data_IF_315318363726
#
_entry.id   IF_315318363726
#
_cell.length_a   1.000
_cell.length_b   1.000
_cell.length_c   1.000
_cell.angle_alpha   90.00
_cell.angle_beta   90.00
_cell.angle_gamma   90.00
#
_symmetry.space_group_name_H-M   'P 1'
#
loop_
_entity.id
_entity.type
_entity.pdbx_description
1 polymer ?
#
# COMPACT_ATOMS: atom_id res chain seq x y z
N UNK A 1 -4.39 -3.30 -5.77
CA UNK A 1 -5.68 -2.81 -6.42
C UNK A 1 -6.60 -2.64 -5.29
N UNK A 2 -7.20 -1.28 -5.31
CA UNK A 2 -7.73 -0.95 -3.84
C UNK A 2 -9.49 -1.14 -4.47
N UNK A 3 -10.23 -2.01 -3.90
CA UNK A 3 -11.60 -2.29 -4.36
C UNK A 3 -12.22 -0.78 -4.31
N UNK A 4 -12.48 -0.26 -5.69
CA UNK A 4 -13.00 0.53 -6.31
C UNK A 4 -14.57 0.69 -6.09
N UNK A 5 -15.27 1.47 -5.34
CA UNK A 5 -16.40 1.70 -4.68
C UNK A 5 -16.73 2.91 -6.05
N UNK A 6 -17.41 2.09 -6.81
CA UNK A 6 -18.09 2.98 -8.12
C UNK A 6 -19.47 3.62 -7.95
N UNK A 7 -18.65 5.12 -7.36
CA UNK A 7 -19.86 6.07 -7.03
C UNK A 7 -19.38 6.82 -7.77
N UNK A 8 -19.70 7.17 -9.16
CA UNK A 8 -19.43 8.41 -9.46
C UNK A 8 -19.42 9.84 -9.31
N UNK A 9 -18.54 10.06 -8.53
CA UNK A 9 -18.98 11.77 -8.15
C UNK A 9 -18.96 12.45 -9.44
N UNK A 10 -20.98 12.70 -10.18
CA UNK A 10 -20.86 13.92 -10.63
C UNK A 10 -20.61 15.33 -10.50
N UNK A 11 -19.84 15.46 -10.35
CA UNK A 11 -19.41 16.97 -9.60
C UNK A 11 -20.43 18.03 -10.77
N UNK A 12 -21.68 18.40 -10.13
CA UNK A 12 -22.43 19.17 -11.31
C UNK A 12 -21.28 20.60 -10.98
N UNK A 13 -21.29 21.64 -12.04
CA UNK A 13 -20.78 23.07 -12.10
C UNK A 13 -21.71 24.16 -11.37
N UNK A 14 -21.65 24.42 -9.74
CA UNK A 14 -22.86 25.18 -9.96
C UNK A 14 -22.62 25.90 -8.34
N UNK A 15 -21.99 26.64 -7.96
CA UNK A 15 -21.95 27.69 -6.67
C UNK A 15 -20.98 27.85 -5.60
N UNK A 16 -19.81 28.18 -5.92
CA UNK A 16 -18.85 28.83 -5.03
C UNK A 16 -19.65 29.07 -3.82
N UNK A 17 -19.64 28.21 -2.88
CA UNK A 17 -19.63 29.08 -1.49
C UNK A 17 -18.06 28.97 -0.96
N UNK A 18 -17.90 30.32 -0.56
CA UNK A 18 -16.67 30.65 0.21
C UNK A 18 -17.29 30.56 1.48
N UNK A 19 -16.70 29.48 2.07
CA UNK A 19 -17.17 29.10 3.79
C UNK A 19 -15.81 30.33 4.08
N UNK A 20 -15.85 31.61 4.63
CA UNK A 20 -14.99 32.32 5.29
C UNK A 20 -15.30 31.99 6.86
N UNK A 21 -14.09 30.83 7.32
CA UNK A 21 -14.60 30.79 8.98
C UNK A 21 -13.89 32.10 9.37
N UNK A 22 -14.03 32.67 10.43
CA UNK A 22 -14.24 34.30 10.65
C UNK A 22 -12.30 33.66 11.57
N UNK A 23 -11.52 34.07 11.76
CA UNK A 23 -10.67 33.92 12.17
C UNK A 23 -10.74 34.55 13.56
N UNK A 24 -10.89 34.07 14.53
CA UNK A 24 -11.03 35.11 15.83
C UNK A 24 -10.46 34.21 16.88
N UNK A 25 -9.02 34.28 16.80
CA UNK A 25 -8.02 33.43 17.72
C UNK A 25 -6.91 34.66 17.89
N UNK A 26 -7.03 35.08 19.33
CA UNK A 26 -5.93 36.54 19.47
C UNK A 26 -4.40 35.73 19.40
N UNK A 27 -3.51 36.43 19.69
CA UNK A 27 -2.40 35.98 20.05
C UNK A 27 -1.88 35.46 21.03
N UNK A 28 -1.34 34.25 20.87
CA UNK A 28 -0.23 33.21 21.23
C UNK A 28 -0.47 31.84 20.12
N UNK A 29 -0.26 31.98 19.22
CA UNK A 29 -0.24 30.19 18.70
C UNK A 29 1.47 29.79 18.69
N UNK A 30 2.10 29.36 19.36
CA UNK A 30 3.62 28.97 19.02
C UNK A 30 3.43 27.99 18.13
N UNK A 31 4.57 28.59 17.45
CA UNK A 31 5.14 28.40 16.03
C UNK A 31 3.89 26.72 15.24
N UNK A 32 3.06 27.19 14.35
CA UNK A 32 2.66 26.47 13.62
C UNK A 32 3.15 26.00 12.46
N UNK A 33 3.80 24.71 12.56
CA UNK A 33 4.70 24.32 11.52
C UNK A 33 3.72 23.28 10.67
N UNK A 34 3.79 23.65 9.13
CA UNK A 34 3.06 22.96 8.14
C UNK A 34 3.84 22.05 7.12
N UNK A 35 3.35 21.06 7.13
CA UNK A 35 4.19 19.80 6.51
C UNK A 35 3.57 19.59 5.12
N UNK A 36 3.96 19.23 4.34
CA UNK A 36 3.41 18.73 2.63
C UNK A 36 4.29 17.58 2.62
N UNK A 37 3.46 16.42 1.99
CA UNK A 37 3.90 15.32 1.49
C UNK A 37 2.81 14.33 0.88
N UNK A 38 3.55 13.99 0.26
CA UNK A 38 3.05 13.03 -0.61
C UNK A 38 3.55 11.88 -1.93
N UNK A 39 2.56 11.75 -2.70
CA UNK A 39 3.32 10.43 -3.76
C UNK A 39 3.08 10.66 -5.11
N UNK A 40 3.14 10.97 -6.31
CA UNK A 40 2.85 10.28 -7.33
C UNK A 40 3.67 9.63 -8.32
N UNK A 41 3.36 8.89 -9.28
CA UNK A 41 3.08 8.25 -10.39
C UNK A 41 2.73 8.55 -11.98
N UNK A 42 3.31 9.41 -12.83
CA UNK A 42 2.81 9.91 -14.30
C UNK A 42 3.92 9.02 -15.08
N UNK A 43 3.31 8.29 -16.50
CA UNK A 43 4.19 7.90 -16.87
C UNK A 43 3.64 7.64 -18.45
N UNK A 44 4.53 6.98 -19.53
CA UNK A 44 3.24 6.43 -21.45
C UNK A 44 4.35 5.48 -21.58
N UNK A 45 3.43 4.79 -22.64
CA UNK A 45 4.63 3.55 -22.68
C UNK A 45 4.09 3.83 -24.63
N UNK A 46 5.16 4.24 -25.24
CA UNK A 46 5.57 4.77 -26.61
C UNK A 46 4.64 3.30 -27.78
N UNK A 47 4.38 2.67 -27.24
CA UNK A 47 3.64 1.90 -28.47
C UNK A 47 2.41 1.78 -27.49
N UNK A 48 1.15 1.99 -27.99
CA UNK A 48 0.09 1.97 -27.97
C UNK A 48 -0.47 0.08 -27.41
N UNK A 49 0.25 -0.27 -27.63
CA UNK A 49 0.05 -2.01 -27.47
C UNK A 49 0.41 -2.45 -25.79
N UNK A 50 0.26 -1.44 -24.74
CA UNK A 50 0.82 -1.84 -23.60
C UNK A 50 -0.11 -1.89 -22.24
N UNK A 51 -0.98 -3.22 -22.84
CA UNK A 51 -1.18 -3.97 -21.44
C UNK A 51 -0.77 -4.17 -20.00
N UNK A 52 -0.70 -3.43 -19.07
CA UNK A 52 -0.32 -4.08 -17.84
C UNK A 52 -0.47 -5.27 -17.72
N UNK A 53 0.78 -6.26 -17.40
CA UNK A 53 0.23 -7.66 -17.05
C UNK A 53 0.37 -7.71 -15.53
N UNK A 54 -0.85 -8.66 -15.09
CA UNK A 54 -1.51 -8.93 -13.90
C UNK A 54 -2.11 -10.38 -14.19
N UNK A 55 -1.91 -11.72 -13.26
CA UNK A 55 -1.84 -12.53 -13.56
C UNK A 55 -3.52 -13.03 -12.88
N UNK A 56 -4.67 -12.88 -13.88
CA UNK A 56 -5.81 -12.98 -13.04
C UNK A 56 -6.10 -13.90 -12.42
N UNK A 57 -6.54 -13.71 -11.06
CA UNK A 57 -6.55 -14.44 -9.56
C UNK A 57 -5.46 -13.56 -8.86
N UNK A 58 -4.05 -13.32 -9.41
CA UNK A 58 -3.42 -12.88 -8.47
C UNK A 58 -3.68 -11.24 -7.71
N UNK A 59 -3.29 -10.84 -6.53
CA UNK A 59 -3.62 -9.45 -5.82
C UNK A 59 -2.82 -8.68 -6.60
N UNK A 60 -1.80 -8.76 -7.20
CA UNK A 60 -0.74 -7.95 -7.27
C UNK A 60 -0.08 -7.74 -8.56
N UNK A 61 0.76 -7.21 -9.26
CA UNK A 61 1.39 -7.53 -9.82
C UNK A 61 3.25 -6.73 -9.71
N UNK A 62 4.50 -7.18 -10.51
CA UNK A 62 5.74 -6.48 -10.26
C UNK A 62 5.50 -5.10 -10.61
N UNK A 63 5.53 -4.33 -10.45
CA UNK A 63 5.66 -2.85 -10.38
C UNK A 63 6.67 -2.10 -11.54
N UNK A 64 7.74 -2.28 -11.52
CA UNK A 64 8.59 -1.92 -12.90
C UNK A 64 8.72 -2.12 -13.68
N UNK A 65 8.40 -0.91 -14.58
CA UNK A 65 7.90 -0.74 -15.98
C UNK A 65 6.31 -1.20 -16.35
N UNK A 66 5.48 -1.36 -15.11
CA UNK A 66 4.39 -2.09 -15.22
C UNK A 66 3.24 -1.57 -14.57
N UNK A 67 3.34 -0.59 -14.84
CA UNK A 67 2.10 0.87 -14.20
C UNK A 67 1.82 1.22 -15.41
N UNK A 68 0.39 1.21 -15.79
CA UNK A 68 -0.37 1.85 -16.93
C UNK A 68 -1.64 2.68 -16.22
N UNK A 69 -1.29 3.75 -14.87
CA UNK A 69 -2.21 4.40 -14.63
C UNK A 69 -1.74 5.40 -14.32
N UNK A 70 -2.26 6.48 -14.23
CA UNK A 70 -1.41 7.84 -13.38
C UNK A 70 -2.22 8.31 -12.05
N UNK A 71 -1.46 8.28 -10.92
CA UNK A 71 -1.98 8.51 -9.68
C UNK A 71 -0.67 9.34 -9.13
N UNK A 72 -1.73 10.43 -8.33
CA UNK A 72 -1.08 10.97 -6.95
C UNK A 72 -1.87 11.52 -5.73
N UNK A 73 -1.53 11.70 -4.90
CA UNK A 73 -1.29 11.86 -3.20
C UNK A 73 -1.22 13.10 -2.85
N UNK A 74 -1.76 13.77 -2.41
CA UNK A 74 -1.10 15.13 -1.36
C UNK A 74 -1.44 15.45 -0.02
N UNK A 75 -0.83 15.90 0.45
CA UNK A 75 -1.30 15.69 1.95
C UNK A 75 -0.83 17.09 2.48
N UNK A 76 -1.38 17.83 3.24
CA UNK A 76 -0.79 19.11 3.57
C UNK A 76 -1.20 18.89 5.10
N UNK A 77 -0.49 18.94 6.31
CA UNK A 77 -0.16 18.71 7.87
C UNK A 77 -0.17 19.98 8.93
N UNK A 78 -0.88 20.68 9.59
CA UNK A 78 -0.65 21.75 10.80
C UNK A 78 -0.50 20.62 11.85
N UNK A 79 1.10 21.20 12.47
CA UNK A 79 1.12 20.59 14.13
C UNK A 79 1.66 22.02 14.52
N UNK A 80 1.12 22.31 15.64
CA UNK A 80 0.70 22.54 16.74
C UNK A 80 1.27 22.55 17.83
N UNK A 81 2.26 22.47 18.66
CA UNK A 81 2.74 22.47 19.80
C UNK A 81 1.65 23.14 21.02
N UNK A 82 0.81 22.69 21.85
CA UNK A 82 0.26 23.16 22.69
C UNK A 82 0.68 23.83 23.95
N UNK A 83 1.19 22.81 24.47
CA UNK A 83 2.69 23.15 25.85
C UNK A 83 3.30 22.12 25.96
N UNK A 84 4.29 21.96 26.70
CA UNK A 84 5.24 21.43 26.48
C UNK A 84 5.49 19.78 26.73
N UNK A 85 4.02 19.23 27.02
CA UNK A 85 3.38 18.09 27.11
C UNK A 85 2.69 17.73 25.67
N UNK A 86 2.19 18.47 24.86
CA UNK A 86 1.11 18.08 23.98
C UNK A 86 1.65 18.60 23.00
N UNK A 87 1.29 18.32 21.35
CA UNK A 87 1.07 18.49 20.23
C UNK A 87 0.33 18.21 19.18
N UNK A 88 -0.57 18.66 18.60
CA UNK A 88 -1.77 18.36 17.97
C UNK A 88 -1.62 18.93 16.23
N UNK A 89 -1.91 17.65 15.74
CA UNK A 89 -1.69 17.65 14.74
C UNK A 89 -2.85 17.34 13.52
N UNK A 90 -3.46 17.89 12.60
CA UNK A 90 -4.16 18.21 11.55
C UNK A 90 -3.70 18.24 10.26
N UNK A 91 -4.17 17.24 9.64
CA UNK A 91 -4.06 16.08 8.58
C UNK A 91 -5.00 16.31 7.39
N UNK A 92 -5.05 16.87 6.52
CA UNK A 92 -5.85 16.23 5.05
C UNK A 92 -4.90 15.84 4.14
N UNK A 93 -5.45 14.83 3.46
CA UNK A 93 -4.96 14.14 2.58
C UNK A 93 -5.72 13.99 0.94
N UNK A 94 -5.58 14.17 -0.34
CA UNK A 94 -6.46 14.05 -1.31
C UNK A 94 -5.52 13.29 -2.74
N UNK A 95 -6.29 12.20 -3.25
CA UNK A 95 -5.87 11.81 -4.45
C UNK A 95 -6.18 12.32 -5.69
N UNK A 96 -5.92 12.04 -6.67
CA UNK A 96 -6.42 12.09 -8.18
C UNK A 96 -5.76 10.65 -8.58
N UNK A 97 -6.85 10.12 -9.66
CA UNK A 97 -6.57 8.58 -9.91
C UNK A 97 -6.83 8.82 -11.65
N UNK A 98 -6.13 8.10 -12.80
CA UNK A 98 -6.34 8.00 -14.01
C UNK A 98 -6.25 6.69 -14.46
N UNK A 99 -6.96 5.68 -14.68
CA UNK A 99 -7.02 4.66 -14.96
C UNK A 99 -6.25 3.89 -16.42
N UNK A 100 -6.40 5.56 -17.26
CA UNK A 100 -5.79 5.02 -19.28
C UNK A 100 -4.78 6.41 -18.97
N UNK A 101 -3.59 5.69 -18.69
CA UNK A 101 -2.51 6.99 -19.23
C UNK A 101 -2.72 7.74 -20.77
N UNK A 102 -3.80 7.68 -21.25
CA UNK A 102 -4.08 8.05 -23.12
C UNK A 102 -5.29 8.85 -22.24
N UNK A 103 -6.07 8.33 -21.63
CA UNK A 103 -7.36 9.12 -21.86
C UNK A 103 -7.19 10.22 -20.15
N UNK A 104 -6.74 11.58 -20.24
CA UNK A 104 -7.02 11.93 -19.29
C UNK A 104 -8.46 12.81 -18.67
N UNK A 105 -9.53 12.49 -19.35
CA UNK A 105 -10.99 13.04 -18.78
C UNK A 105 -11.48 12.76 -17.97
N UNK A 106 -11.21 11.13 -18.02
CA UNK A 106 -11.54 10.26 -16.94
C UNK A 106 -10.57 10.44 -15.64
N UNK A 107 -11.15 10.61 -14.65
CA UNK A 107 -10.59 10.49 -13.31
C UNK A 107 -11.28 10.43 -12.37
N UNK A 108 -10.48 9.73 -11.34
CA UNK A 108 -11.39 9.57 -9.56
C UNK A 108 -10.25 10.44 -9.08
N UNK A 109 -10.98 10.98 -8.02
CA UNK A 109 -10.89 12.15 -6.58
C UNK A 109 -11.23 11.99 -5.36
N UNK A 110 -10.46 11.53 -4.80
CA UNK A 110 -11.07 11.17 -3.42
C UNK A 110 -10.23 11.81 -1.87
N UNK A 111 -10.81 11.67 -0.98
CA UNK A 111 -10.32 12.44 0.45
C UNK A 111 -9.79 10.82 1.05
N UNK A 112 -8.38 10.72 1.26
CA UNK A 112 -7.99 9.65 1.80
C UNK A 112 -7.71 9.65 3.43
N UNK A 113 -7.59 10.85 3.68
CA UNK A 113 -7.12 11.33 5.20
C UNK A 113 -7.53 12.57 5.43
N UNK A 114 -8.32 12.63 6.54
CA UNK A 114 -8.39 13.86 7.30
C UNK A 114 -8.96 13.41 8.78
N UNK A 115 -7.90 14.24 9.56
CA UNK A 115 -7.82 13.56 10.88
C UNK A 115 -7.49 14.31 11.71
N UNK A 116 -7.35 14.57 13.16
CA UNK A 116 -6.65 14.99 14.28
C UNK A 116 -6.04 13.91 15.04
N UNK A 117 -4.56 14.41 15.40
CA UNK A 117 -3.78 13.77 16.27
C UNK A 117 -3.38 14.14 17.64
N UNK A 118 -3.92 14.28 19.14
CA UNK A 118 -2.71 14.62 19.59
C UNK A 118 -1.66 13.54 20.13
N UNK A 119 -0.41 13.83 20.61
CA UNK A 119 0.81 13.54 20.56
C UNK A 119 0.97 13.77 22.03
N UNK A 120 1.20 13.17 23.02
CA UNK A 120 1.71 13.54 24.00
C UNK A 120 3.26 13.24 23.84
N UNK A 121 4.01 13.99 24.25
CA UNK A 121 5.75 13.95 24.42
C UNK A 121 6.53 13.83 25.73
N UNK A 122 5.63 13.23 26.95
CA UNK A 122 6.28 13.13 27.74
C UNK A 122 5.30 11.77 28.62
N UNK A 123 6.47 10.81 29.11
CA UNK A 123 6.34 9.56 29.30
C UNK A 123 5.81 9.48 31.36
N UNK A 124 5.18 11.10 31.57
CA UNK A 124 5.05 11.09 32.79
C UNK A 124 3.52 11.15 33.13
N UNK A 125 2.81 10.95 31.91
CA UNK A 125 1.22 11.03 32.01
C UNK A 125 0.69 9.93 32.19
N UNK A 126 -0.78 9.83 32.30
CA UNK A 126 -1.67 7.96 32.17
C UNK A 126 -1.17 7.63 30.42
N UNK A 127 -0.95 8.53 29.39
CA UNK A 127 -1.13 8.39 28.53
C UNK A 127 0.55 7.91 27.76
N UNK A 128 1.56 7.70 28.64
CA UNK A 128 2.65 7.24 28.31
C UNK A 128 3.54 7.27 27.02
N UNK A 129 3.34 8.55 26.58
CA UNK A 129 3.99 8.76 25.04
C UNK A 129 3.33 8.70 23.93
N UNK A 130 2.08 8.71 24.43
CA UNK A 130 1.23 7.83 23.34
C UNK A 130 0.48 8.68 22.57
N UNK A 131 -0.16 8.24 21.22
CA UNK A 131 -0.62 9.13 20.07
C UNK A 131 -2.31 9.00 20.08
N UNK A 132 -3.19 9.90 20.60
CA UNK A 132 -4.32 9.55 20.14
C UNK A 132 -4.92 10.31 18.92
N UNK A 133 -5.69 9.66 18.07
CA UNK A 133 -6.03 10.45 16.66
C UNK A 133 -7.62 9.95 16.63
N UNK A 134 -8.20 10.83 15.86
CA UNK A 134 -9.74 10.62 15.04
C UNK A 134 -9.71 11.00 13.75
N UNK A 135 -9.97 10.28 13.42
CA UNK A 135 -10.58 10.53 11.63
C UNK A 135 -10.36 9.56 10.77
N UNK A 136 -10.56 9.60 8.97
CA UNK A 136 -10.01 8.99 8.48
C UNK A 136 -8.78 8.85 8.48
N UNK A 137 -7.98 8.06 8.53
CA UNK A 137 -6.72 7.80 7.45
C UNK A 137 -6.25 6.34 7.13
N UNK A 138 -4.87 6.61 6.84
CA UNK A 138 -4.38 5.04 6.60
C UNK A 138 -3.39 5.19 8.07
N UNK A 139 -4.18 3.51 8.52
CA UNK A 139 -3.45 3.08 9.89
C UNK A 139 -2.80 2.34 9.93
N UNK A 140 -1.20 2.49 10.29
CA UNK A 140 -0.28 1.46 10.33
C UNK A 140 -0.14 0.62 8.99
N UNK A 141 -0.33 1.10 7.53
CA UNK A 141 -0.26 0.12 6.99
C UNK A 141 0.70 -0.91 6.39
N UNK A 142 0.99 -1.93 6.12
CA UNK A 142 1.98 -2.78 5.67
C UNK A 142 2.01 -3.14 3.96
N UNK A 143 3.21 -2.83 3.23
CA UNK A 143 3.07 -3.06 1.46
C UNK A 143 4.27 -3.88 1.11
N UNK A 144 4.55 -4.21 0.43
CA UNK A 144 5.43 -4.73 -0.43
C UNK A 144 5.99 -4.13 -1.90
N UNK A 145 6.79 -3.01 -1.55
CA UNK A 145 6.78 -2.12 -2.39
C UNK A 145 7.36 -2.12 -3.92
N UNK A 146 7.79 -3.21 -4.23
CA UNK A 146 8.25 -3.97 -5.92
C UNK A 146 7.01 -4.43 -6.16
N UNK A 147 5.49 -4.78 -5.48
CA UNK A 147 4.54 -5.40 -6.22
C UNK A 147 3.36 -4.49 -5.83
N UNK A 148 4.16 -3.19 -4.96
CA UNK A 148 2.57 -2.69 -4.73
C UNK A 148 1.54 -3.11 -4.06
N UNK A 149 2.16 -4.37 -2.93
CA UNK A 149 0.90 -5.26 -2.19
C UNK A 149 0.96 -5.02 -0.77
N UNK A 150 -0.09 -3.73 -0.53
CA UNK A 150 -0.52 -3.89 0.79
C UNK A 150 -1.54 -4.84 1.34
N UNK A 151 -0.51 -5.66 2.00
CA UNK A 151 -1.02 -6.85 2.60
C UNK A 151 -1.36 -6.81 4.08
N UNK A 152 -1.48 -5.51 4.48
CA UNK A 152 -1.92 -5.08 5.54
C UNK A 152 -2.49 -4.13 5.14
N UNK A 153 -3.74 -4.31 4.87
CA UNK A 153 -4.66 -2.51 4.17
C UNK A 153 -5.54 -2.19 5.42
N UNK A 154 -5.26 -1.70 6.72
CA UNK A 154 -5.80 -1.49 7.90
C UNK A 154 -6.69 0.15 7.69
N UNK A 155 -6.97 0.44 6.63
CA UNK A 155 -7.38 1.97 6.61
C UNK A 155 -9.07 2.50 6.81
N UNK A 156 -9.35 3.31 7.61
CA UNK A 156 -10.58 3.37 8.26
C UNK A 156 -10.95 4.89 8.86
N UNK A 157 -11.98 4.92 8.89
CA UNK A 157 -12.01 6.61 9.93
C UNK A 157 -12.61 5.71 11.29
N UNK A 158 -12.35 6.32 12.30
CA UNK A 158 -12.19 6.14 13.20
C UNK A 158 -11.49 6.79 14.65
N UNK A 159 -11.49 5.91 15.84
CA UNK A 159 -10.75 6.95 16.80
C UNK A 159 -9.56 5.49 17.35
N UNK A 160 -8.67 6.04 17.24
CA UNK A 160 -7.41 5.09 18.04
C UNK A 160 -6.22 5.62 18.99
N UNK A 161 -5.87 4.89 19.58
CA UNK A 161 -4.07 5.09 20.47
C UNK A 161 -2.98 4.54 19.72
N UNK A 162 -2.08 5.08 20.09
CA UNK A 162 -0.98 4.62 19.19
C UNK A 162 0.19 5.08 20.41
N UNK A 163 0.77 3.84 20.04
CA UNK A 163 2.68 4.28 20.76
C UNK A 163 2.77 4.15 22.20
N UNK A 164 1.63 3.24 22.75
CA UNK A 164 1.24 3.32 24.37
C UNK A 164 2.66 2.14 24.72
N UNK A 165 3.46 2.89 25.22
CA UNK A 165 4.79 2.09 25.53
C UNK A 165 3.87 1.03 26.84
N UNK A 166 4.57 -0.27 26.89
CA UNK A 166 4.63 -1.45 27.70
C UNK A 166 5.74 -2.31 27.58
N UNK A 167 6.72 -2.04 28.60
CA UNK A 167 8.19 -2.13 28.66
C UNK A 167 9.17 -2.05 27.52
N UNK A 168 9.33 -2.81 27.16
CA UNK A 168 10.25 -2.54 25.25
C UNK A 168 9.85 -2.53 24.36
N UNK A 169 8.36 -2.65 24.26
CA UNK A 169 7.24 -2.91 23.70
C UNK A 169 6.18 -1.76 23.41
N UNK A 170 5.30 -1.43 22.24
CA UNK A 170 4.70 -0.63 22.42
C UNK A 170 3.26 -1.54 21.72
N UNK A 171 2.06 -0.97 22.56
CA UNK A 171 0.64 -1.28 22.26
C UNK A 171 -0.08 -0.33 21.40
N UNK A 172 -0.96 -0.63 20.36
CA UNK A 172 -1.83 0.33 19.63
C UNK A 172 -3.16 -0.53 19.75
N UNK A 173 -4.39 0.48 20.13
CA UNK A 173 -5.97 0.18 19.82
C UNK A 173 -6.11 1.08 19.42
N UNK A 174 -7.16 0.68 18.02
CA UNK A 174 -8.03 1.15 17.08
C UNK A 174 -9.37 0.33 17.10
N UNK A 175 -10.60 1.68 17.29
CA UNK A 175 -11.86 1.04 16.69
C UNK A 175 -12.17 1.95 15.10
N UNK A 176 -12.49 1.00 14.60
CA UNK A 176 -12.39 1.58 13.01
C UNK A 176 -13.91 1.07 11.78
N UNK A 177 -14.34 1.98 11.14
CA UNK A 177 -15.43 1.86 10.02
C UNK A 177 -14.53 1.69 8.72
N UNK A 178 -16.00 0.97 7.88
CA UNK A 178 -15.33 1.38 6.05
C UNK A 178 -16.94 0.84 5.80
N UNK A 179 -17.00 1.33 4.59
CA UNK A 179 -18.34 0.80 3.83
C UNK A 179 -18.22 -0.32 3.52
N UNK A 180 -18.81 -1.42 3.07
CA UNK A 180 -19.11 -2.39 2.36
C UNK A 180 -19.58 -2.45 1.07
N UNK A 181 -19.04 -2.75 -0.37
CA UNK A 181 -19.85 -3.05 -1.74
C UNK A 181 -21.42 -3.24 -1.26
N UNK A 182 -21.93 -4.25 -0.31
CA UNK A 182 -23.38 -4.09 -0.12
C UNK A 182 -24.08 -3.52 0.64
N UNK A 183 -23.34 -2.24 0.84
CA UNK A 183 -23.72 -1.16 1.84
C UNK A 183 -23.84 -1.26 3.24
N UNK A 184 -23.80 -2.37 3.83
CA UNK A 184 -23.12 -2.11 5.41
C UNK A 184 -22.22 -1.28 5.54
N UNK A 185 -21.70 -1.11 7.18
CA UNK A 185 -20.54 -0.60 7.39
C UNK A 185 -19.77 -1.88 8.40
N UNK A 186 -19.14 -2.11 7.53
CA UNK A 186 -17.65 -2.82 8.61
C UNK A 186 -17.57 -1.89 9.63
N UNK A 187 -17.22 -2.70 10.92
CA UNK A 187 -16.94 -2.57 12.13
C UNK A 187 -15.68 -2.97 12.68
N UNK A 188 -14.19 -2.83 12.90
CA UNK A 188 -13.46 -3.41 13.47
C UNK A 188 -13.00 -2.79 15.05
N UNK A 189 -11.99 -3.82 16.03
CA UNK A 189 -11.45 -3.20 16.87
C UNK A 189 -10.14 -4.33 16.14
N UNK A 190 -8.96 -3.13 16.64
CA UNK A 190 -7.81 -3.64 15.95
C UNK A 190 -6.96 -3.32 17.11
N UNK A 191 -6.30 -4.38 17.52
CA UNK A 191 -5.10 -4.48 18.67
C UNK A 191 -3.55 -4.78 18.35
N UNK A 192 -2.82 -4.06 18.36
CA UNK A 192 -1.39 -4.58 17.69
C UNK A 192 -0.39 -4.53 18.86
N UNK A 193 0.23 -5.43 19.35
CA UNK A 193 1.43 -5.31 19.96
C UNK A 193 2.86 -5.61 19.32
N UNK A 194 3.56 -4.35 19.25
CA UNK A 194 4.70 -4.56 18.13
C UNK A 194 5.97 -3.95 18.93
N UNK A 195 7.35 -4.21 18.46
CA UNK A 195 8.39 -3.81 18.58
C UNK A 195 8.80 -4.70 19.40
N UNK A 196 8.47 -6.07 19.92
CA UNK A 196 8.83 -6.72 21.16
C UNK A 196 9.82 -7.14 20.64
N UNK A 197 11.22 -6.96 21.41
CA UNK A 197 12.37 -7.66 21.30
C UNK A 197 12.81 -8.87 21.24
N UNK A 198 12.95 -9.41 19.99
CA UNK A 198 13.71 -10.95 19.81
C UNK A 198 15.33 -10.72 20.33
N UNK A 199 15.85 -10.23 19.46
CA UNK A 199 17.37 -9.51 19.56
C UNK A 199 17.75 -8.01 19.55
N UNK A 200 19.22 -8.00 19.58
CA UNK A 200 19.39 -6.30 19.32
C UNK A 200 19.01 -6.10 18.15
N UNK A 201 18.70 -6.92 17.09
CA UNK A 201 18.08 -6.22 15.72
C UNK A 201 16.49 -6.81 15.36
N UNK A 202 16.19 -8.01 15.94
CA UNK A 202 15.25 -8.94 15.41
C UNK A 202 14.11 -7.90 16.63
N UNK A 203 12.76 -8.17 15.60
CA UNK A 203 11.68 -7.13 16.40
C UNK A 203 10.29 -8.67 15.81
N UNK A 204 9.36 -8.41 16.83
CA UNK A 204 8.02 -9.37 16.77
C UNK A 204 6.90 -8.58 16.63
N UNK A 205 6.10 -8.30 15.83
CA UNK A 205 4.94 -7.67 15.70
C UNK A 205 3.68 -8.65 15.80
N UNK A 206 2.76 -8.47 16.51
CA UNK A 206 1.41 -8.97 16.75
C UNK A 206 0.60 -7.57 16.62
N UNK A 207 -0.73 -8.98 15.60
CA UNK A 207 -1.97 -7.98 15.91
C UNK A 207 -3.14 -9.24 15.40
N UNK A 208 -4.03 -8.68 15.91
CA UNK A 208 -5.50 -9.21 16.47
C UNK A 208 -6.32 -8.16 16.00
N UNK A 209 -7.41 -8.17 14.91
CA UNK A 209 -8.61 -7.84 14.36
C UNK A 209 -9.89 -8.34 14.39
N UNK A 210 -10.80 -7.96 15.58
CA UNK A 210 -12.44 -8.53 15.00
C UNK A 210 -13.24 -7.41 14.87
N UNK A 211 -14.04 -8.09 13.83
CA UNK A 211 -14.73 -7.41 12.56
C UNK A 211 -16.09 -7.71 13.17
N UNK A 212 -17.08 -6.92 12.39
CA UNK A 212 -18.71 -6.87 12.73
C UNK A 212 -19.34 -6.23 11.31
N UNK A 213 -20.37 -6.55 11.01
CA UNK A 213 -21.22 -5.79 9.98
C UNK A 213 -22.66 -5.76 10.28
N UNK A 214 -22.94 -5.54 11.42
CA UNK A 214 -24.17 -5.65 11.71
C UNK A 214 -23.89 -5.56 13.13
N UNK A 215 -25.01 -4.89 14.38
CA UNK A 215 -24.81 -4.45 15.95
C UNK A 215 -25.31 -5.94 16.51
N UNK A 216 -25.58 -6.94 15.85
CA UNK A 216 -25.49 -8.37 16.81
C UNK A 216 -24.62 -9.14 16.82
N UNK A 217 -23.12 -8.91 15.87
CA UNK A 217 -22.56 -9.48 15.68
C UNK A 217 -22.01 -10.82 14.86
N UNK A 218 -23.84 -11.20 14.68
CA UNK A 218 -23.84 -12.89 13.64
C UNK A 218 -22.93 -12.58 12.55
N UNK A 219 -22.94 -11.30 11.92
CA UNK A 219 -22.16 -10.80 10.61
C UNK A 219 -20.62 -10.52 11.04
N UNK A 220 -19.57 -11.43 11.81
CA UNK A 220 -18.25 -11.19 11.78
C UNK A 220 -17.01 -11.93 11.53
N UNK A 221 -16.56 -11.55 11.81
CA UNK A 221 -14.42 -12.10 11.25
C UNK A 221 -13.33 -11.69 12.39
N UNK A 222 -12.76 -12.51 11.94
CA UNK A 222 -11.07 -12.10 12.57
C UNK A 222 -10.01 -12.41 11.95
N UNK A 223 -8.87 -11.06 11.75
CA UNK A 223 -7.61 -11.29 11.49
C UNK A 223 -6.55 -11.71 12.20
N UNK A 224 -5.34 -12.18 12.30
CA UNK A 224 -4.52 -12.48 12.98
C UNK A 224 -3.09 -12.17 11.77
N UNK A 225 -2.33 -11.35 12.65
CA UNK A 225 -1.43 -10.88 12.13
C UNK A 225 0.55 -11.32 12.93
N UNK A 226 1.37 -11.97 12.36
CA UNK A 226 2.41 -11.76 12.81
C UNK A 226 3.44 -11.81 12.01
N UNK A 227 4.62 -10.96 12.46
CA UNK A 227 5.95 -10.57 11.78
C UNK A 227 7.10 -10.49 12.39
N UNK A 228 7.69 -10.93 11.74
CA UNK A 228 9.24 -10.77 12.54
C UNK A 228 9.86 -9.87 11.36
N UNK A 229 10.73 -8.98 11.93
CA UNK A 229 11.79 -7.80 11.35
C UNK A 229 13.04 -7.81 11.86
N UNK A 230 13.46 -8.48 11.00
CA UNK A 230 14.85 -8.34 11.54
C UNK A 230 15.32 -6.97 10.71
N UNK A 231 16.05 -5.99 11.13
CA UNK A 231 16.70 -4.68 10.93
C UNK A 231 18.36 -4.65 10.81
N UNK A 232 19.12 -4.60 9.70
CA UNK A 232 20.05 -4.56 9.85
C UNK A 232 20.79 -3.45 9.52
N UNK A 233 22.56 -3.33 9.29
CA UNK A 233 22.89 -2.07 8.83
C UNK A 233 22.32 -1.20 7.63
N UNK A 234 22.22 -0.06 7.78
CA UNK A 234 21.62 0.92 6.66
C UNK A 234 20.21 0.34 6.95
N UNK A 235 19.46 0.88 5.65
CA UNK A 235 17.69 0.34 5.55
C UNK A 235 17.74 -0.95 5.49
N UNK A 236 18.59 -2.37 5.51
CA UNK A 236 18.38 -3.37 5.23
C UNK A 236 17.51 -4.15 5.74
N UNK A 237 16.73 -4.96 5.64
CA UNK A 237 16.00 -6.15 6.52
C UNK A 237 15.73 -7.36 5.51
N UNK A 238 15.18 -7.75 6.21
CA UNK A 238 14.51 -9.37 6.14
C UNK A 238 13.01 -9.26 7.30
N UNK A 239 11.73 -9.45 6.80
CA UNK A 239 10.80 -9.96 7.21
C UNK A 239 10.02 -11.21 6.79
N UNK A 240 9.45 -11.95 7.86
CA UNK A 240 8.72 -12.71 7.70
C UNK A 240 7.47 -12.43 8.10
N UNK A 241 6.20 -12.49 7.37
CA UNK A 241 5.07 -12.02 8.09
C UNK A 241 4.17 -13.59 8.00
N UNK A 242 2.91 -14.00 8.91
CA UNK A 242 2.11 -15.38 8.76
C UNK A 242 0.56 -14.48 8.98
N UNK A 243 -0.14 -14.59 8.04
CA UNK A 243 -1.19 -13.95 8.68
C UNK A 243 -2.25 -14.92 8.23
N UNK A 244 -3.50 -14.86 9.25
CA UNK A 244 -4.72 -15.74 9.00
C UNK A 244 -6.06 -14.86 8.62
N UNK A 245 -6.79 -15.02 8.59
CA UNK A 245 -8.25 -14.20 8.17
C UNK A 245 -9.34 -15.68 7.95
N UNK A 246 -10.57 -15.24 8.89
CA UNK A 246 -11.78 -15.75 8.53
C UNK A 246 -13.26 -14.87 8.48
N UNK A 247 -14.41 -15.28 8.23
CA UNK A 247 -15.41 -14.35 8.10
C UNK A 247 -15.19 -13.35 7.04
N UNK A 248 -15.60 -11.97 7.75
CA UNK A 248 -15.34 -10.60 7.47
C UNK A 248 -14.07 -10.46 7.38
N UNK A 249 -13.26 -10.92 8.45
CA UNK A 249 -11.74 -10.60 8.11
C UNK A 249 -10.64 -11.57 7.23
N UNK A 250 -11.42 -12.36 6.13
CA UNK A 250 -11.01 -13.12 5.23
C UNK A 250 -9.88 -12.76 4.20
N UNK A 251 -10.32 -11.38 3.86
CA UNK A 251 -9.93 -10.43 2.92
C UNK A 251 -8.37 -9.89 3.79
N UNK A 252 -7.71 -9.75 4.99
CA UNK A 252 -6.70 -9.44 5.12
C UNK A 252 -7.02 -8.13 5.25
N UNK A 253 -8.06 -7.64 5.14
CA UNK A 253 -8.01 -5.81 5.21
C UNK A 253 -9.12 -5.72 5.81
N UNK A 254 -9.32 -4.01 5.34
CA UNK A 254 -10.85 -3.55 5.86
C UNK A 254 -11.69 -3.49 4.69
N UNK A 255 -12.32 -4.78 3.55
CA UNK A 255 -12.83 -4.63 2.91
C UNK A 255 -13.98 -5.91 3.05
N UNK A 256 -13.84 -7.00 3.89
CA UNK A 256 -15.26 -7.49 4.40
C UNK A 256 -15.01 -8.95 3.19
N UNK A 257 -14.59 -9.64 4.01
CA UNK A 257 -14.54 -11.22 3.21
C UNK A 257 -15.36 -12.02 3.56
N UNK A 258 -15.53 -13.75 3.21
CA UNK A 258 -16.27 -14.90 3.10
C UNK A 258 -15.10 -15.81 3.27
N UNK A 259 -15.06 -16.92 4.14
CA UNK A 259 -14.52 -18.19 4.33
C UNK A 259 -13.21 -18.03 5.08
N UNK A 260 -12.31 -18.51 4.16
CA UNK A 260 -10.75 -18.24 5.39
C UNK A 260 -9.68 -18.05 4.16
N UNK A 261 -8.42 -17.66 4.77
CA UNK A 261 -7.46 -17.17 4.18
C UNK A 261 -6.30 -17.05 5.29
N UNK A 262 -5.32 -18.19 4.88
CA UNK A 262 -3.68 -17.57 5.24
C UNK A 262 -2.80 -17.44 4.07
N UNK A 263 -1.91 -16.49 4.68
CA UNK A 263 -0.89 -15.81 3.71
C UNK A 263 0.59 -15.75 4.90
N UNK A 264 1.76 -16.30 3.82
CA UNK A 264 3.11 -16.63 4.10
C UNK A 264 3.52 -14.88 2.89
N UNK A 265 4.30 -14.19 3.92
CA UNK A 265 4.58 -13.32 3.10
C UNK A 265 6.50 -13.46 3.45
N UNK A 266 7.25 -13.28 2.85
CA UNK A 266 9.08 -13.36 2.80
C UNK A 266 9.11 -11.65 2.06
N UNK A 267 9.93 -10.80 2.67
CA UNK A 267 10.29 -9.27 2.06
C UNK A 267 12.18 -9.39 2.65
N UNK A 268 12.46 -8.70 1.72
CA UNK A 268 13.60 -7.98 2.00
C UNK A 268 14.49 -7.34 1.14
N UNK A 269 15.54 -6.14 1.49
CA UNK A 269 16.25 -5.37 1.13
C UNK A 269 17.40 -5.66 1.84
N UNK A 270 18.92 -6.06 0.24
CA UNK A 270 19.92 -6.28 0.63
C UNK A 270 20.52 -4.58 0.11
N UNK A 271 21.12 -3.66 0.69
CA UNK A 271 21.87 -3.14 -0.29
C UNK A 271 23.42 -3.47 0.84
N UNK A 272 23.94 -4.33 -0.55
CA UNK A 272 25.11 -5.22 -0.38
C UNK A 272 26.64 -4.15 -0.38
N UNK A 273 25.86 -3.29 -1.63
CA UNK A 273 26.92 -1.92 -1.33
C UNK A 273 26.39 -0.47 -1.61
N UNK A 274 27.24 0.17 -1.60
CA UNK A 274 26.12 2.02 -2.41
C UNK A 274 25.67 2.40 -3.37
N UNK A 275 26.19 1.13 -4.26
CA UNK A 275 26.14 0.94 -5.77
C UNK A 275 25.14 -0.26 -5.79
N UNK A 276 24.31 -1.44 -5.25
CA UNK A 276 24.51 -2.18 -5.25
C UNK A 276 23.35 -2.52 -4.49
N UNK A 277 21.81 -2.59 -4.93
CA UNK A 277 20.40 -2.92 -4.29
C UNK A 277 20.18 -4.12 -4.74
N UNK A 278 19.33 -5.26 -3.65
CA UNK A 278 18.21 -6.12 -3.80
C UNK A 278 17.69 -6.39 -2.97
N UNK A 279 16.16 -5.73 -3.38
CA UNK A 279 15.01 -6.26 -2.97
C UNK A 279 14.73 -7.58 -3.57
N UNK A 280 13.54 -8.84 -2.55
CA UNK A 280 12.84 -9.97 -2.77
C UNK A 280 11.83 -9.76 -2.13
N UNK A 281 10.92 -10.63 -2.63
CA UNK A 281 9.54 -10.44 -2.45
C UNK A 281 9.21 -11.96 -2.45
N UNK A 282 8.18 -13.03 -1.95
CA UNK A 282 7.72 -14.19 -2.08
C UNK A 282 6.53 -14.11 -1.27
N UNK A 283 5.47 -14.42 -1.49
CA UNK A 283 3.95 -14.59 -1.40
C UNK A 283 3.20 -15.83 -1.65
N UNK A 284 2.63 -16.21 -0.59
CA UNK A 284 1.97 -17.88 -0.59
C UNK A 284 0.60 -17.31 0.22
N UNK A 285 -0.35 -17.34 -0.95
CA UNK A 285 -1.59 -17.57 -0.11
C UNK A 285 -2.35 -18.53 -0.56
N UNK A 286 -3.19 -18.89 0.43
CA UNK A 286 -4.22 -20.08 0.51
C UNK A 286 -5.71 -19.98 1.09
N UNK A 287 -6.61 -19.44 -0.05
CA UNK A 287 -7.89 -19.25 0.07
C UNK A 287 -8.75 -20.80 0.75
N UNK A 288 -9.79 -20.75 1.46
CA UNK A 288 -10.88 -22.03 1.33
C UNK A 288 -11.78 -21.58 0.06
N UNK A 289 -11.93 -20.61 -0.24
CA UNK A 289 -12.68 -20.03 -1.45
C UNK A 289 -12.43 -20.24 -2.72
N UNK A 290 -10.88 -21.64 -3.12
CA UNK A 290 -11.03 -22.29 -3.90
C UNK A 290 -9.42 -21.56 -4.49
N UNK A 291 -8.36 -21.07 -3.96
CA UNK A 291 -8.16 -20.63 -4.58
C UNK A 291 -5.92 -20.41 -3.47
N UNK A 292 -5.34 -20.84 -4.58
CA UNK A 292 -3.83 -21.25 -3.92
C UNK A 292 -3.54 -20.08 -4.89
N UNK A 293 -2.60 -18.55 -4.07
CA UNK A 293 -1.71 -18.41 -5.13
C UNK A 293 -0.20 -18.09 -4.55
N UNK A 294 0.59 -18.04 -5.66
CA UNK A 294 2.08 -18.04 -5.59
C UNK A 294 2.99 -16.89 -6.32
N UNK A 295 3.53 -16.44 -5.52
CA UNK A 295 4.38 -15.10 -6.08
C UNK A 295 5.67 -15.30 -5.89
N UNK A 296 6.61 -14.88 -6.57
CA UNK A 296 8.09 -14.89 -6.06
C UNK A 296 8.93 -13.55 -7.20
N UNK A 297 9.46 -12.64 -6.64
CA UNK A 297 10.27 -11.86 -7.34
C UNK A 297 11.61 -11.20 -6.81
N UNK A 298 11.78 -10.44 -7.89
CA UNK A 298 13.54 -9.63 -7.27
C UNK A 298 13.80 -8.46 -7.99
N UNK A 299 14.07 -7.48 -7.38
CA UNK A 299 14.39 -5.89 -8.24
C UNK A 299 15.98 -5.84 -8.02
N UNK A 300 16.83 -5.93 -8.63
CA UNK A 300 18.17 -5.38 -8.86
C UNK A 300 18.20 -4.17 -9.04
N UNK A 301 19.20 -3.12 -8.30
CA UNK A 301 19.85 -2.11 -8.58
C UNK A 301 20.59 -1.88 -9.03
N UNK A 302 21.61 -1.28 -9.89
CA UNK A 302 23.27 -0.93 -9.78
C UNK A 302 23.33 0.65 -10.46
N UNK A 303 23.88 1.21 -9.48
CA UNK A 303 24.32 2.33 -9.37
C UNK A 303 25.70 2.67 -10.68
N UNK A 304 25.65 3.09 -11.86
CA UNK A 304 26.38 3.59 -12.38
C UNK A 304 27.83 4.44 -12.56
N UNK A 305 26.90 5.45 -12.01
CA UNK A 305 27.08 6.98 -11.48
C UNK A 305 26.31 7.29 -10.17
N UNK A 306 26.83 8.43 -9.55
CA UNK A 306 25.94 9.69 -8.66
C UNK A 306 24.42 9.13 -8.70
N UNK A 307 23.92 9.65 -9.99
CA UNK A 307 22.36 9.54 -10.45
C UNK A 307 22.25 8.71 -11.44
N UNK A 308 22.59 8.01 -12.32
CA UNK A 308 22.26 6.99 -13.19
C UNK A 308 22.72 5.50 -12.41
N UNK A 309 21.47 4.71 -12.97
CA UNK A 309 21.30 3.44 -12.28
C UNK A 309 20.25 2.73 -13.46
N UNK A 310 21.00 1.31 -13.57
CA UNK A 310 20.08 0.37 -13.91
C UNK A 310 18.86 -0.56 -12.99
N UNK A 311 18.18 -1.06 -12.98
CA UNK A 311 17.38 -1.59 -12.77
C UNK A 311 16.58 -2.80 -13.07
N UNK A 312 16.92 -4.29 -12.73
CA UNK A 312 16.36 -5.29 -13.43
C UNK A 312 15.62 -5.71 -12.38
N UNK A 313 14.06 -6.20 -13.07
CA UNK A 313 13.00 -6.78 -11.73
C UNK A 313 12.71 -8.23 -12.94
N UNK A 314 12.51 -9.18 -11.92
CA UNK A 314 12.00 -10.11 -12.47
C UNK A 314 10.81 -10.90 -11.34
N UNK A 315 9.62 -11.29 -11.88
CA UNK A 315 8.69 -11.79 -10.90
C UNK A 315 7.63 -13.07 -12.05
N UNK A 316 7.74 -13.78 -11.24
CA UNK A 316 6.64 -14.73 -11.19
C UNK A 316 5.45 -15.45 -10.72
N UNK A 317 4.46 -15.29 -11.38
CA UNK A 317 3.41 -14.92 -10.29
C UNK A 317 2.68 -16.65 -10.68
N UNK A 318 1.77 -17.31 -9.92
CA UNK A 318 0.90 -18.57 -10.47
C UNK A 318 -0.44 -18.75 -9.14
N UNK A 319 -1.27 -18.77 -10.04
CA UNK A 319 -2.39 -19.01 -9.29
C UNK A 319 -3.16 -20.31 -9.81
N UNK A 320 -3.83 -21.42 -9.00
CA UNK A 320 -4.07 -22.45 -9.35
C UNK A 320 -5.61 -22.45 -8.41
N UNK A 321 -7.14 -22.35 -9.07
CA UNK A 321 -7.82 -22.15 -8.63
C UNK A 321 -8.42 -23.66 -8.77
N UNK A 322 -9.47 -23.84 -8.23
CA UNK A 322 -9.70 -25.82 -7.38
C UNK A 322 -10.58 -26.16 -8.69
N UNK A 323 -11.28 -25.70 -9.44
CA UNK A 323 -11.82 -26.39 -10.98
C UNK A 323 -11.32 -25.46 -12.15
N UNK A 324 -10.07 -25.00 -12.28
CA UNK A 324 -9.49 -24.57 -13.60
C UNK A 324 -8.35 -24.70 -13.58
N UNK A 325 -7.79 -24.69 -14.93
CA UNK A 325 -6.06 -24.81 -15.11
C UNK A 325 -5.78 -23.59 -14.20
N UNK A 326 -4.69 -24.03 -13.70
CA UNK A 326 -3.74 -23.14 -12.98
C UNK A 326 -2.77 -22.14 -14.05
N UNK A 327 -2.84 -21.12 -13.54
CA UNK A 327 -2.20 -19.68 -14.22
C UNK A 327 -1.14 -19.45 -13.77
N UNK A 328 0.17 -19.26 -14.96
CA UNK A 328 0.96 -18.31 -14.42
C UNK A 328 2.03 -16.74 -15.20
N UNK A 329 2.03 -16.15 -14.85
CA UNK A 329 3.00 -15.37 -15.48
C UNK A 329 4.68 -14.68 -15.11
N UNK A 330 5.73 -14.85 -16.07
CA UNK A 330 6.63 -14.57 -15.96
C UNK A 330 6.52 -13.13 -16.14
N UNK A 331 7.41 -12.28 -15.56
CA UNK A 331 7.89 -10.68 -16.01
C UNK A 331 8.96 -10.29 -15.61
N UNK A 332 9.96 -9.69 -17.05
CA UNK A 332 11.14 -9.05 -16.74
C UNK A 332 11.14 -7.86 -17.23
N UNK A 333 11.07 -7.30 -16.29
CA UNK A 333 12.05 -5.74 -16.90
C UNK A 333 13.10 -5.22 -16.71
N UNK A 334 13.53 -3.96 -17.61
CA UNK A 334 15.00 -3.96 -17.06
C UNK A 334 15.06 -2.05 -17.66
N UNK A 335 15.16 -1.23 -16.47
CA UNK A 335 15.04 -0.04 -16.79
C UNK A 335 16.54 0.71 -16.36
N UNK A 336 16.55 2.12 -17.42
CA UNK A 336 17.29 3.20 -17.29
C UNK A 336 17.16 3.81 -16.21
N UNK A 337 17.52 4.44 -15.00
CA UNK A 337 17.23 5.46 -14.38
C UNK A 337 18.01 6.67 -13.73
N UNK A 338 16.96 7.63 -13.81
CA UNK A 338 17.96 8.83 -13.25
C UNK A 338 17.31 9.50 -11.72
N UNK A 339 18.17 9.34 -10.84
CA UNK A 339 17.77 9.90 -9.67
C UNK A 339 18.43 10.77 -9.36
N UNK A 340 18.49 11.90 -8.77
CA UNK A 340 18.97 12.82 -7.60
C UNK A 340 20.17 12.03 -7.20
N UNK A 341 19.83 11.05 -6.04
CA UNK A 341 20.50 10.43 -4.87
C UNK A 341 20.94 9.19 -5.39
N UNK A 342 22.08 8.11 -4.67
CA UNK A 342 22.10 7.00 -5.10
C UNK A 342 21.28 6.07 -3.76
N UNK A 343 20.96 4.95 -3.59
CA UNK A 343 19.71 3.70 -2.90
C UNK A 343 18.84 3.67 -3.56
N UNK A 344 18.02 2.23 -3.07
CA UNK A 344 16.88 1.69 -3.53
C UNK A 344 15.81 2.46 -3.40
N UNK A 345 15.23 3.59 -2.55
CA UNK A 345 14.31 4.39 -1.57
C UNK A 345 14.20 5.68 -2.16
N UNK A 346 15.68 6.13 -2.73
CA UNK A 346 15.39 7.91 -3.19
C UNK A 346 14.46 7.70 -4.41
N UNK A 347 14.22 8.59 -4.62
CA UNK A 347 13.30 10.01 -5.33
C UNK A 347 13.48 10.76 -5.19
N UNK A 348 12.75 11.74 -6.40
CA UNK A 348 12.30 11.71 -7.63
C UNK A 348 13.23 10.12 -8.59
N UNK A 349 12.20 9.67 -9.53
CA UNK A 349 12.91 8.22 -10.15
C UNK A 349 12.41 8.75 -11.78
N UNK A 350 13.07 8.63 -12.41
CA UNK A 350 12.88 8.92 -14.32
C UNK A 350 13.47 7.78 -14.69
N UNK A 351 12.21 7.10 -15.00
CA UNK A 351 12.69 5.72 -15.65
C UNK A 351 12.49 5.77 -17.13
N UNK A 352 13.28 4.94 -17.62
CA UNK A 352 13.06 4.64 -19.22
C UNK A 352 13.27 3.08 -18.90
N UNK A 353 12.36 2.33 -19.44
CA UNK A 353 12.36 1.15 -19.19
C UNK A 353 11.72 0.15 -20.57
N UNK A 354 12.03 -1.33 -20.60
CA UNK A 354 11.72 -2.21 -21.32
C UNK A 354 11.18 -3.96 -20.04
N UNK A 355 9.81 -3.86 -20.62
CA UNK A 355 9.28 -4.55 -19.35
C UNK A 355 8.59 -6.15 -20.65
N UNK A 356 9.28 -7.24 -21.07
CA UNK A 356 8.54 -8.63 -21.15
C UNK A 356 7.91 -9.31 -20.45
N UNK A 357 6.57 -10.07 -20.95
CA UNK A 357 6.26 -11.09 -20.05
C UNK A 357 5.82 -11.95 -20.97
N UNK A 358 5.63 -13.24 -20.11
CA UNK A 358 4.67 -14.59 -20.91
C UNK A 358 4.19 -15.13 -19.85
N UNK A 359 2.93 -15.74 -20.34
CA UNK A 359 2.09 -16.26 -20.01
C UNK A 359 1.49 -17.64 -20.97
N UNK A 360 1.10 -18.31 -19.66
CA UNK A 360 0.49 -19.09 -20.37
C UNK A 360 -1.22 -19.78 -20.68
N UNK A 361 -2.02 -20.88 -21.82
CA UNK A 361 -2.78 -21.05 -22.16
C UNK A 361 -4.41 -20.43 -21.21
N UNK A 362 -4.19 -20.81 -20.03
CA UNK A 362 -5.06 -20.79 -18.82
C UNK A 362 -4.91 -18.98 -18.43
N UNK A 363 -3.93 -18.66 -18.28
CA UNK A 363 -3.82 -17.20 -18.33
C UNK A 363 -4.39 -16.13 -19.21
N UNK A 364 -4.38 -16.57 -20.62
CA UNK A 364 -4.73 -15.87 -21.65
C UNK A 364 -6.17 -15.97 -21.58
N UNK A 365 -6.96 -17.15 -21.38
CA UNK A 365 -8.36 -17.74 -21.11
C UNK A 365 -8.56 -16.75 -20.02
N UNK A 366 -8.42 -16.59 -19.42
CA UNK A 366 -8.58 -15.69 -18.15
C UNK A 366 -8.63 -14.42 -18.08
N UNK A 367 -8.30 -14.16 -19.89
CA UNK A 367 -8.51 -12.23 -19.89
C UNK A 367 -7.11 -11.50 -19.58
N UNK A 368 -5.94 -12.29 -19.33
CA UNK A 368 -4.93 -11.67 -19.31
C UNK A 368 -4.22 -10.94 -20.54
N UNK A 369 -3.78 -9.71 -20.51
CA UNK A 369 -3.00 -8.66 -21.62
C UNK A 369 -4.85 -8.84 -22.65
N UNK A 370 -5.87 -9.20 -22.52
CA UNK A 370 -7.03 -8.95 -22.80
C UNK A 370 -7.51 -10.51 -23.73
N UNK A 371 -6.67 -11.09 -23.14
CA UNK A 371 -6.96 -12.23 -24.23
C UNK A 371 -6.63 -12.36 -25.75
N UNK A 372 -7.02 -13.32 -26.07
CA UNK A 372 -6.92 -13.16 -27.81
C UNK A 372 -7.76 -12.31 -28.05
N UNK A 373 -7.85 -11.53 -27.78
CA UNK A 373 -8.40 -9.75 -28.18
C UNK A 373 -7.41 -8.71 -28.31
N UNK A 374 -6.88 -9.04 -27.17
CA UNK A 374 -5.97 -8.01 -26.69
C UNK A 374 -4.70 -7.83 -27.48
N UNK A 375 -3.73 -6.99 -27.21
CA UNK A 375 -3.10 -6.54 -28.05
C UNK A 375 -1.90 -7.23 -28.50
N UNK A 376 -1.53 -8.41 -27.94
CA UNK A 376 -0.69 -9.11 -28.33
C UNK A 376 -1.50 -10.59 -29.21
N UNK A 377 -2.96 -10.30 -29.61
CA UNK A 377 -3.76 -11.40 -29.85
C UNK A 377 -3.36 -13.02 -29.58
N UNK A 378 -2.84 -13.34 -30.66
CA UNK A 378 -3.00 -15.19 -29.91
C UNK A 378 -1.55 -15.00 -29.50
N UNK A 379 -0.93 -14.37 -29.00
CA UNK A 379 0.49 -14.70 -28.57
C UNK A 379 0.57 -14.73 -27.14
N UNK A 380 1.22 -15.34 -26.11
CA UNK A 380 1.45 -15.41 -25.04
C UNK A 380 2.31 -14.96 -24.33
N UNK A 381 3.00 -14.37 -25.24
CA UNK A 381 4.31 -13.11 -24.76
C UNK A 381 4.50 -11.97 -25.13
N UNK A 382 4.93 -11.52 -24.86
CA UNK A 382 4.94 -9.83 -25.85
C UNK A 382 5.92 -8.37 -25.08
N UNK A 383 6.07 -7.50 -25.29
CA UNK A 383 7.36 -6.22 -25.06
C UNK A 383 6.29 -5.19 -24.82
N UNK A 384 6.67 -4.40 -23.95
CA UNK A 384 6.67 -2.58 -24.01
C UNK A 384 7.32 -1.91 -23.60
N UNK A 385 7.61 -0.99 -23.62
CA UNK A 385 8.58 -0.20 -23.13
C UNK A 385 8.01 1.32 -23.25
N UNK A 386 8.20 2.20 -22.29
CA UNK A 386 8.06 3.69 -22.01
C UNK A 386 9.06 4.38 -21.04
N UNK A 387 8.03 5.72 -20.02
CA UNK A 387 8.67 6.55 -19.51
C UNK A 387 8.08 6.75 -18.73
N UNK A 388 8.57 6.43 -17.12
CA UNK A 388 7.62 6.82 -15.90
C UNK A 388 8.62 7.56 -15.01
N UNK A 389 7.96 8.43 -14.51
CA UNK A 389 8.39 9.45 -12.94
C UNK A 389 7.57 8.66 -12.13
N UNK A 390 8.35 8.37 -11.33
CA UNK A 390 7.89 8.32 -9.42
C UNK A 390 8.64 9.15 -8.49
N UNK A 391 7.53 9.52 -7.77
CA UNK A 391 8.00 10.74 -5.94
C UNK A 391 7.37 10.64 -5.40
N UNK A 392 8.20 10.56 -4.24
CA UNK A 392 7.63 10.96 -3.06
C UNK A 392 8.21 11.69 -2.41
N UNK A 393 7.58 12.56 -1.29
CA UNK A 393 8.08 13.46 -0.48
C UNK A 393 7.58 14.03 0.79
#
# INVERSE_FOLDING_TARGET
MHPHHNKSLQIRPGLGIFLVIPLLLTSTIAQAEWHHFGYFRVGSNFNNQASCLQLPGAKTKYRLGNECDHYGEMAIENSQVINANYTVKARVMGQIYFADQQDLSQYDAEWNQYMIEAQNTTAQSAFNGSKLWLGKRYYRRKDIHISDFFYWANNGTGIGIEDFKLGNSQLAYAYKTNELDNGKTLQSHDIQLYDIPLSAQGKLNLGIEQQSADQTGTDSGLQLHAQVHYAFQKDNFFKITAQYGEGLGANLDMSGGQGKTTRLIGESLFEITPKNALFSTLVYEKTDQQSEWRSLGFRGVHFLSQHYSVAAEVGHDQVSPDNENTRTLNKVTLALQWKPNPGFWQRPALRLYTTYGDWNLAAQQAGLAGGTSGVYGADRQGFFTGIQLESWW
#
